data_IF_521337230372
#
_entry.id   IF_521337230372
#
_cell.length_a   1.000
_cell.length_b   1.000
_cell.length_c   1.000
_cell.angle_alpha   90.00
_cell.angle_beta   90.00
_cell.angle_gamma   90.00
#
_symmetry.space_group_name_H-M   'P 1'
#
loop_
_entity.id
_entity.type
_entity.pdbx_description
1 polymer ?
#
# COMPACT_ATOMS: atom_id res chain seq x y z
N UNK A 1 18.57 -7.53 -2.84
CA UNK A 1 17.46 -6.96 -2.34
C UNK A 1 16.67 -6.28 -2.72
N UNK A 2 15.62 -6.40 -3.05
CA UNK A 2 15.13 -5.01 -3.72
C UNK A 2 13.28 -4.83 -3.15
N UNK A 3 13.42 -4.60 -1.80
CA UNK A 3 12.10 -4.52 -0.79
C UNK A 3 11.49 -3.32 -1.21
N UNK A 4 9.85 -3.23 -1.35
CA UNK A 4 8.98 -2.25 -1.51
C UNK A 4 8.07 -2.27 -0.27
N UNK A 5 7.54 -1.58 0.05
CA UNK A 5 6.81 -1.41 1.10
C UNK A 5 4.78 -0.76 0.55
N UNK A 6 3.98 -1.93 0.39
CA UNK A 6 2.42 -1.09 -0.14
C UNK A 6 1.73 -0.20 1.26
N UNK A 7 1.42 0.35 1.03
CA UNK A 7 0.12 1.15 1.69
C UNK A 7 -1.19 1.27 1.06
N UNK A 8 -1.95 0.97 2.09
CA UNK A 8 -3.54 1.69 1.38
C UNK A 8 -3.54 2.66 2.97
N UNK A 9 -4.21 3.77 2.70
CA UNK A 9 -3.73 4.76 3.54
C UNK A 9 -5.78 4.89 4.00
N UNK A 10 -6.15 4.25 4.58
CA UNK A 10 -7.21 4.57 5.35
C UNK A 10 -7.64 5.57 6.04
N UNK A 11 -9.13 5.46 6.72
CA UNK A 11 -9.89 6.56 7.59
C UNK A 11 -9.09 6.53 8.87
N UNK A 12 -9.03 5.47 9.48
CA UNK A 12 -8.17 4.71 10.75
C UNK A 12 -7.10 4.15 10.70
N UNK A 13 -7.01 3.51 10.04
CA UNK A 13 -5.52 2.15 9.79
C UNK A 13 -4.95 2.58 8.49
N UNK A 14 -3.42 2.10 8.24
CA UNK A 14 -3.04 2.37 6.98
C UNK A 14 -2.28 0.48 6.75
N UNK A 15 -3.35 0.13 5.77
CA UNK A 15 -2.53 -0.92 5.40
C UNK A 15 -1.33 -1.15 5.04
N UNK A 16 -0.76 -2.40 5.25
CA UNK A 16 0.74 -2.71 5.17
C UNK A 16 0.98 -3.76 4.19
N UNK A 17 1.69 -3.72 3.30
CA UNK A 17 2.41 -5.03 2.68
C UNK A 17 3.68 -4.68 2.52
N UNK A 18 4.83 -5.69 2.24
CA UNK A 18 5.96 -5.66 1.95
C UNK A 18 6.26 -6.35 0.87
N UNK A 19 6.48 -6.34 -0.09
CA UNK A 19 7.17 -7.36 -1.71
C UNK A 19 8.83 -7.07 -1.96
N UNK A 20 9.39 -7.64 -2.69
CA UNK A 20 10.45 -7.91 -2.95
C UNK A 20 10.41 -8.03 -4.84
N UNK A 21 10.99 -6.56 -5.40
CA UNK A 21 11.35 -6.74 -7.13
C UNK A 21 11.79 -8.07 -7.52
N UNK A 22 12.30 -8.81 -7.06
CA UNK A 22 13.04 -9.78 -7.58
C UNK A 22 12.21 -10.89 -7.40
N UNK A 23 11.60 -11.15 -6.09
CA UNK A 23 10.67 -12.66 -6.29
C UNK A 23 9.18 -12.21 -6.56
N UNK A 24 9.20 -11.01 -6.60
CA UNK A 24 7.76 -10.22 -7.39
C UNK A 24 6.15 -10.74 -6.60
N UNK A 25 6.35 -10.91 -5.18
CA UNK A 25 6.01 -11.68 -4.38
C UNK A 25 5.57 -10.10 -2.96
N UNK A 26 3.85 -9.96 -2.95
CA UNK A 26 4.04 -8.81 -1.76
C UNK A 26 2.84 -10.15 -0.93
N UNK A 27 3.67 -9.78 0.60
CA UNK A 27 2.48 -10.59 1.65
C UNK A 27 1.84 -9.01 2.46
N UNK A 28 1.05 -9.50 3.18
CA UNK A 28 0.32 -8.17 4.37
C UNK A 28 1.04 -8.33 5.75
N UNK A 29 0.81 -7.79 5.98
CA UNK A 29 1.69 -7.08 7.32
C UNK A 29 0.56 -6.24 8.46
N UNK A 30 0.45 -6.39 9.49
CA UNK A 30 -0.58 -5.75 10.38
C UNK A 30 -0.66 -4.32 10.06
N UNK A 31 -2.20 -4.05 9.92
CA UNK A 31 -2.17 -2.80 9.78
C UNK A 31 -1.69 -1.25 10.83
N UNK A 32 -1.34 -0.65 10.61
CA UNK A 32 -1.09 0.70 11.61
C UNK A 32 -2.29 0.88 11.75
N UNK A 33 -2.75 1.71 13.28
CA UNK A 33 -3.05 2.13 13.73
C UNK A 33 -3.24 3.77 13.68
N UNK A 34 -3.99 4.84 12.59
CA UNK A 34 -3.41 6.17 12.87
C UNK A 34 -3.64 7.25 13.99
N UNK A 35 -2.51 7.89 13.71
CA UNK A 35 -2.36 8.64 15.30
C UNK A 35 -2.51 10.00 14.97
N UNK A 36 -1.19 10.54 14.27
CA UNK A 36 -1.02 11.43 13.91
C UNK A 36 -0.12 11.39 13.12
N UNK A 37 0.35 12.92 11.89
CA UNK A 37 1.08 12.68 10.35
C UNK A 37 2.51 12.16 10.72
N UNK A 38 2.41 13.11 11.90
CA UNK A 38 4.26 13.29 12.80
C UNK A 38 4.74 11.48 12.90
N UNK A 39 3.87 10.59 14.17
CA UNK A 39 3.87 9.49 14.36
C UNK A 39 3.67 8.29 13.16
N UNK A 40 2.76 9.18 12.29
CA UNK A 40 2.48 7.62 11.07
C UNK A 40 4.12 7.96 10.27
N UNK A 41 4.11 8.83 10.33
CA UNK A 41 5.25 8.80 9.26
C UNK A 41 6.65 7.95 9.64
N UNK A 42 6.88 8.17 11.24
CA UNK A 42 8.37 7.51 11.68
C UNK A 42 7.85 6.23 11.93
N UNK A 43 6.47 5.37 11.94
CA UNK A 43 6.62 4.39 11.94
C UNK A 43 6.63 3.41 10.72
N UNK A 44 6.26 4.49 9.82
CA UNK A 44 6.69 3.70 7.84
C UNK A 44 8.02 4.41 8.05
N UNK A 45 8.62 5.60 8.47
CA UNK A 45 10.02 5.12 7.88
C UNK A 45 11.28 4.56 8.89
N UNK A 46 10.63 3.74 10.31
CA UNK A 46 11.27 2.83 11.05
C UNK A 46 11.12 1.24 10.24
N UNK A 47 10.01 1.46 9.38
CA UNK A 47 9.64 0.23 8.71
C UNK A 47 10.18 0.08 7.13
N UNK A 48 10.75 0.79 6.80
CA UNK A 48 11.08 1.54 5.94
C UNK A 48 12.68 1.08 5.76
N UNK A 49 13.15 1.36 6.80
CA UNK A 49 14.80 1.04 7.47
C UNK A 49 14.76 -0.55 7.85
N UNK A 50 13.40 -0.67 8.47
CA UNK A 50 13.96 -2.54 8.55
C UNK A 50 13.78 -3.12 7.68
N UNK A 51 13.32 -2.97 6.55
CA UNK A 51 13.32 -3.95 5.40
C UNK A 51 14.16 -3.21 4.36
N UNK A 52 14.94 -2.29 4.64
CA UNK A 52 16.43 -1.57 3.54
C UNK A 52 15.94 -1.00 2.86
N UNK A 53 14.64 -0.43 2.31
CA UNK A 53 14.12 -0.06 1.49
C UNK A 53 13.74 1.30 1.12
N UNK A 54 13.63 2.53 0.63
CA UNK A 54 13.13 3.65 0.40
C UNK A 54 12.34 3.73 -0.52
N UNK A 55 11.63 2.99 -1.10
CA UNK A 55 10.48 2.82 -2.14
C UNK A 55 9.26 1.94 -1.53
N UNK A 56 8.40 2.84 -1.46
CA UNK A 56 6.76 2.77 -1.32
C UNK A 56 5.80 3.30 -2.37
N UNK A 57 5.06 2.02 -2.33
CA UNK A 57 3.70 1.87 -3.12
C UNK A 57 2.23 2.65 -2.64
N UNK A 58 1.73 4.03 -2.68
CA UNK A 58 0.63 3.95 -2.18
C UNK A 58 -0.63 3.87 -3.48
N UNK A 59 -2.00 3.23 -2.78
CA UNK A 59 -2.98 2.90 -2.76
C UNK A 59 -3.59 4.73 -3.33
N UNK A 60 -4.33 4.87 -4.48
CA UNK A 60 -4.61 5.97 -5.18
C UNK A 60 -6.63 5.44 -5.16
N UNK A 61 -6.89 5.86 -4.45
CA UNK A 61 -8.65 5.59 -4.33
C UNK A 61 -9.25 6.65 -5.38
N UNK A 62 -9.69 6.08 -6.34
CA UNK A 62 -10.39 6.91 -7.44
C UNK A 62 -11.83 6.54 -7.54
N UNK A 63 -12.71 7.29 -8.13
CA UNK A 63 -14.34 6.74 -8.19
C UNK A 63 -14.15 6.31 -9.34
N UNK A 64 -15.53 5.50 -9.92
CA UNK A 64 -15.58 4.05 -10.87
C UNK A 64 -15.10 5.10 -12.17
N UNK A 65 -15.42 6.34 -12.48
CA UNK A 65 -15.38 7.38 -13.54
C UNK A 65 -14.23 7.94 -13.78
N UNK A 66 -13.04 7.08 -13.04
CA UNK A 66 -11.41 7.84 -13.13
C UNK A 66 -11.52 9.14 -12.16
N UNK A 67 -11.90 9.93 -11.99
CA UNK A 67 -11.76 10.76 -10.95
C UNK A 67 -11.44 11.26 -9.78
N UNK A 68 -11.33 12.13 -9.25
CA UNK A 68 -10.25 12.13 -7.92
C UNK A 68 -11.35 13.01 -6.47
N UNK A 69 -11.55 12.15 -5.65
CA UNK A 69 -12.29 12.90 -4.83
C UNK A 69 -11.20 12.94 -3.83
N UNK A 70 -12.14 13.28 -2.27
CA UNK A 70 -11.44 13.96 -1.09
C UNK A 70 -10.37 12.90 -0.51
N UNK A 71 -10.62 11.64 -0.83
CA UNK A 71 -9.88 10.34 -0.64
C UNK A 71 -8.95 10.34 -1.05
N UNK A 72 -9.01 9.97 -2.49
CA UNK A 72 -7.38 10.44 -3.45
C UNK A 72 -6.36 11.73 -3.15
N UNK A 73 -6.92 12.57 -3.10
CA UNK A 73 -6.34 13.94 -2.52
C UNK A 73 -5.72 13.27 -0.95
N UNK A 74 -6.65 13.17 -0.30
CA UNK A 74 -5.58 12.25 1.13
C UNK A 74 -4.57 11.33 0.80
N UNK A 75 -4.93 10.84 -0.07
CA UNK A 75 -3.69 9.87 -0.42
C UNK A 75 -2.28 10.62 -1.09
N UNK A 76 -2.70 11.40 -1.78
CA UNK A 76 -1.91 12.24 -2.28
C UNK A 76 -0.93 13.02 -1.83
N UNK A 77 -1.52 13.30 -0.43
CA UNK A 77 -0.79 14.24 0.35
C UNK A 77 -0.33 13.99 1.49
N UNK A 78 -0.73 12.31 1.80
CA UNK A 78 0.39 11.46 2.27
C UNK A 78 1.26 11.16 1.75
N UNK A 79 0.78 10.40 0.10
CA UNK A 79 2.57 10.51 -0.30
C UNK A 79 3.58 11.46 -0.76
N UNK A 80 2.86 12.69 -0.48
CA UNK A 80 3.83 14.20 -0.45
C UNK A 80 4.81 13.60 0.81
N UNK A 81 4.17 13.74 2.01
CA UNK A 81 4.93 13.71 3.32
C UNK A 81 5.52 13.13 3.10
N UNK A 82 5.17 11.40 3.05
CA UNK A 82 6.22 10.71 2.83
C UNK A 82 7.34 10.64 1.61
N UNK A 83 7.17 11.20 0.76
CA UNK A 83 8.26 12.33 -0.13
C UNK A 83 9.32 12.88 0.94
N UNK A 84 8.92 13.94 2.28
CA UNK A 84 9.54 14.55 2.64
C UNK A 84 10.52 14.19 3.49
N UNK A 85 10.55 12.76 4.04
CA UNK A 85 10.94 11.85 4.83
C UNK A 85 12.18 11.12 4.16
N UNK A 86 12.41 11.23 2.73
CA UNK A 86 12.71 11.06 1.87
C UNK A 86 12.65 9.61 1.09
N UNK A 87 11.82 9.26 1.68
CA UNK A 87 10.93 8.45 0.53
C UNK A 87 10.49 8.35 -0.87
N UNK A 88 11.01 7.17 -1.87
CA UNK A 88 10.53 7.36 -3.42
C UNK A 88 8.92 6.62 -3.17
N UNK A 89 7.70 7.86 -4.05
CA UNK A 89 6.43 7.24 -3.93
C UNK A 89 6.12 7.35 -5.13
N UNK A 90 5.39 5.91 -5.65
CA UNK A 90 4.32 5.59 -6.46
C UNK A 90 3.00 5.32 -5.87
N UNK A 91 2.23 5.50 -7.03
CA UNK A 91 0.72 5.22 -7.02
C UNK A 91 0.20 4.60 -7.56
N UNK A 92 -0.80 3.78 -7.34
CA UNK A 92 -1.32 2.93 -7.65
C UNK A 92 -3.32 2.49 -7.93
N UNK A 93 -3.61 2.83 -9.27
CA UNK A 93 -5.01 3.00 -8.87
C UNK A 93 -5.67 2.07 -8.02
N UNK A 94 -6.51 2.28 -7.02
CA UNK A 94 -6.89 1.50 -6.13
C UNK A 94 -7.93 0.77 -6.23
N UNK A 95 -8.99 0.95 -7.41
CA UNK A 95 -10.06 0.65 -7.63
C UNK A 95 -10.20 -0.78 -8.06
N UNK A 96 -9.82 -1.46 -8.75
CA UNK A 96 -9.65 -2.60 -9.04
C UNK A 96 -9.03 -3.92 -7.91
N UNK A 97 -7.66 -2.89 -7.49
CA UNK A 97 -7.18 -3.94 -6.12
C UNK A 97 -8.39 -4.10 -4.84
N UNK A 98 -8.50 -3.35 -4.84
CA UNK A 98 -9.73 -3.25 -3.86
C UNK A 98 -10.67 -3.82 -3.39
N UNK A 99 -11.62 -3.89 -4.36
CA UNK A 99 -12.44 -4.78 -5.32
C UNK A 99 -11.94 -6.36 -5.08
N UNK A 100 -10.74 -6.84 -5.94
CA UNK A 100 -10.06 -7.97 -5.69
C UNK A 100 -10.07 -8.80 -4.46
N UNK A 101 -9.13 -7.62 -3.43
CA UNK A 101 -9.14 -7.74 -2.04
C UNK A 101 -10.68 -8.25 -1.51
N UNK A 102 -11.28 -7.57 -1.74
CA UNK A 102 -12.62 -7.99 -1.29
C UNK A 102 -13.25 -9.38 -1.61
N UNK A 103 -12.97 -9.57 -2.99
CA UNK A 103 -13.77 -10.96 -3.65
C UNK A 103 -12.84 -12.18 -3.15
N UNK A 104 -11.40 -11.77 -2.81
CA UNK A 104 -10.73 -13.35 -2.88
C UNK A 104 -10.67 -13.20 -0.99
N UNK A 105 -11.14 -12.86 -0.37
CA UNK A 105 -11.25 -13.03 0.82
C UNK A 105 -12.63 -13.52 1.52
N UNK A 106 -13.68 -13.41 0.03
CA UNK A 106 -14.75 -14.01 0.02
C UNK A 106 -14.48 -15.51 -0.38
N UNK A 107 -13.80 -15.51 -1.56
CA UNK A 107 -13.33 -16.94 -2.38
C UNK A 107 -12.72 -17.65 -1.25
N UNK A 108 -11.66 -17.24 -0.51
CA UNK A 108 -11.25 -18.42 0.28
C UNK A 108 -11.84 -18.52 1.59
N UNK A 109 -13.24 -18.04 2.15
CA UNK A 109 -13.94 -18.36 3.08
C UNK A 109 -13.75 -17.69 3.91
N UNK A 110 -12.71 -16.40 3.92
CA UNK A 110 -12.23 -15.70 5.29
C UNK A 110 -12.72 -14.76 5.40
N UNK A 111 -13.34 -14.11 6.63
CA UNK A 111 -14.30 -12.86 6.53
C UNK A 111 -12.55 -12.18 7.20
N UNK A 112 -12.95 -10.22 6.89
CA UNK A 112 -12.12 -9.43 7.38
C UNK A 112 -12.18 -9.34 8.68
N UNK A 113 -10.70 -9.32 9.74
CA UNK A 113 -11.44 -9.19 11.27
C UNK A 113 -10.57 -7.81 11.05
N UNK A 114 -11.66 -7.16 11.52
CA UNK A 114 -11.85 -5.74 11.84
C UNK A 114 -10.49 -5.24 12.96
N UNK A 115 -10.63 -5.97 13.91
CA UNK A 115 -9.64 -5.77 14.89
C UNK A 115 -8.16 -5.62 15.03
N UNK A 116 -7.80 -6.84 13.80
CA UNK A 116 -6.47 -7.12 13.53
C UNK A 116 -6.14 -5.84 11.93
N UNK A 117 -6.79 -5.01 11.54
CA UNK A 117 -7.12 -4.45 9.93
C UNK A 117 -6.42 -5.33 8.95
N UNK A 118 -7.08 -6.56 8.87
CA UNK A 118 -6.68 -8.02 7.84
C UNK A 118 -7.43 -7.37 6.57
N UNK A 119 -8.70 -6.52 6.70
CA UNK A 119 -9.12 -5.95 5.21
C UNK A 119 -8.04 -5.20 4.56
N UNK A 120 -7.85 -3.71 5.35
CA UNK A 120 -6.69 -3.03 5.06
C UNK A 120 -5.74 -3.57 4.14
N UNK A 121 -4.94 -4.39 4.97
CA UNK A 121 -3.89 -5.04 4.49
C UNK A 121 -3.71 -6.01 3.47
N UNK A 122 -4.72 -6.55 3.67
CA UNK A 122 -5.14 -7.19 1.73
C UNK A 122 -5.48 -6.32 0.83
N UNK A 123 -5.64 -5.03 1.10
CA UNK A 123 -5.73 -4.08 0.14
C UNK A 123 -4.19 -3.90 -0.63
N UNK A 124 -3.78 -3.81 0.58
CA UNK A 124 -2.41 -2.96 0.26
C UNK A 124 -1.49 -3.90 -0.11
N UNK A 125 -1.93 -5.59 -0.23
CA UNK A 125 -0.91 -6.50 -0.38
C UNK A 125 -1.46 -6.75 -1.67
N UNK A 126 -2.72 -6.28 -2.67
CA UNK A 126 -2.96 -6.01 -3.99
C UNK A 126 -2.49 -5.15 -4.66
N UNK A 127 -2.66 -3.93 -4.19
CA UNK A 127 -2.12 -2.94 -4.62
C UNK A 127 -0.45 -2.94 -4.71
N UNK A 128 0.37 -3.49 -3.95
CA UNK A 128 1.81 -4.26 -4.15
C UNK A 128 2.23 -4.83 -5.20
N UNK A 129 0.96 -5.76 -4.99
CA UNK A 129 1.60 -7.17 -6.25
C UNK A 129 0.86 -6.62 -7.68
N UNK A 130 0.02 -5.92 -7.72
CA UNK A 130 -0.41 -5.08 -9.09
C UNK A 130 0.94 -4.14 -9.55
N UNK A 131 1.59 -3.63 -8.36
CA UNK A 131 2.79 -2.71 -9.21
C UNK A 131 4.27 -3.69 -9.49
N UNK A 132 3.56 -4.85 -8.80
CA UNK A 132 5.24 -5.77 -8.84
C UNK A 132 5.09 -6.23 -10.31
N UNK A 133 3.34 -7.00 -10.35
CA UNK A 133 3.45 -7.42 -11.96
C UNK A 133 3.97 -6.84 -12.53
N UNK A 134 2.91 -5.36 -13.05
CA UNK A 134 3.93 -4.18 -13.91
C UNK A 134 5.12 -4.38 -14.30
N UNK A 135 5.79 -4.43 -13.25
CA UNK A 135 7.51 -4.06 -13.23
C UNK A 135 7.91 -5.56 -13.56
N UNK A 136 8.64 -5.67 -15.09
CA UNK A 136 9.28 -7.01 -15.41
C UNK A 136 10.30 -6.37 -14.98
N UNK A 137 11.09 -7.79 -14.71
CA UNK A 137 13.10 -7.49 -14.62
C UNK A 137 13.65 -6.91 -15.81
N UNK A 138 12.98 -7.10 -17.02
CA UNK A 138 13.89 -6.83 -18.41
C UNK A 138 13.55 -5.31 -18.39
N UNK A 139 12.45 -4.85 -17.69
CA UNK A 139 11.62 -3.52 -18.13
C UNK A 139 12.83 -2.28 -17.34
N UNK A 140 13.66 -1.21 -18.54
CA UNK A 140 14.31 -0.44 -18.00
C UNK A 140 14.09 0.66 -16.74
N UNK A 141 12.64 0.85 -16.29
CA UNK A 141 12.29 1.19 -15.76
C UNK A 141 11.98 0.78 -14.54
N UNK A 142 12.19 -0.62 -14.25
CA UNK A 142 11.78 -1.50 -13.11
C UNK A 142 12.85 -1.31 -11.82
#
# INVERSE_FOLDING_TARGET
MSAVIGLDHGGKRIGVAVGDEETRQAFARPALLRRNVAADLDRIAELAAAEGTTRVVVGLPRNMDGSEGPQAAAARAFGAQLGTIGLEVDFVDERLSSWQAGEDLVAAGRRPERASGEKDSAAARLILQEWLDRRRPDDPKA
#
